data_IF_143120361771
#
_entry.id   IF_143120361771
#
_cell.length_a   1.000
_cell.length_b   1.000
_cell.length_c   1.000
_cell.angle_alpha   90.00
_cell.angle_beta   90.00
_cell.angle_gamma   90.00
#
_symmetry.space_group_name_H-M   'P 1'
#
loop_
_entity.id
_entity.type
_entity.pdbx_description
1 polymer ?
#
# COMPACT_ATOMS: atom_id res chain seq x y z
N UNK A 1 -9.99 14.83 -15.25
CA UNK A 1 -9.16 14.02 -14.06
C UNK A 1 -8.61 15.17 -13.24
N UNK A 2 -8.05 15.45 -11.89
CA UNK A 2 -7.68 16.34 -11.18
C UNK A 2 -5.90 16.03 -11.75
N UNK A 3 -4.97 17.03 -11.68
CA UNK A 3 -3.62 16.97 -12.06
C UNK A 3 -2.77 17.26 -10.68
N UNK A 4 -2.54 15.87 -10.94
CA UNK A 4 -1.15 16.14 -9.56
C UNK A 4 0.05 17.07 -9.76
N UNK A 5 -0.24 17.59 -11.72
CA UNK A 5 1.07 18.41 -11.24
C UNK A 5 2.10 19.24 -10.92
N UNK A 6 3.13 19.32 -10.09
CA UNK A 6 3.66 19.66 -9.18
C UNK A 6 3.83 19.33 -7.64
N UNK A 7 2.67 18.40 -7.73
CA UNK A 7 2.79 17.32 -6.32
C UNK A 7 4.04 16.54 -6.19
N UNK A 8 4.51 16.38 -4.91
CA UNK A 8 5.57 15.33 -4.22
C UNK A 8 5.00 14.17 -3.83
N UNK A 9 5.25 13.07 -4.29
CA UNK A 9 4.74 11.82 -3.34
C UNK A 9 6.05 10.90 -3.08
N UNK A 10 5.44 10.45 -1.84
CA UNK A 10 5.93 8.95 -1.59
C UNK A 10 5.74 7.97 -1.41
N UNK A 11 6.07 6.90 -1.62
CA UNK A 11 5.12 5.43 -2.02
C UNK A 11 6.37 4.44 -1.27
N UNK A 12 5.64 4.06 -0.15
CA UNK A 12 6.79 2.56 0.51
C UNK A 12 6.19 1.27 -0.37
N UNK A 13 7.07 0.42 -0.42
CA UNK A 13 6.71 -0.57 -1.32
C UNK A 13 6.11 -0.17 -2.72
N UNK A 14 6.50 0.78 -3.23
CA UNK A 14 6.10 1.08 -4.62
C UNK A 14 7.16 0.65 -5.63
N UNK A 15 7.87 -0.69 -5.62
CA UNK A 15 8.62 -1.06 -6.29
C UNK A 15 8.29 -2.21 -7.30
N UNK A 16 7.16 -2.73 -6.92
CA UNK A 16 6.72 -4.19 -7.10
C UNK A 16 5.11 -3.87 -6.64
N UNK A 17 4.07 -4.90 -7.58
CA UNK A 17 2.70 -4.67 -7.15
C UNK A 17 1.92 -3.75 -7.26
N UNK A 18 0.68 -3.67 -6.24
CA UNK A 18 0.22 -2.65 -5.55
C UNK A 18 0.65 -1.32 -5.93
N UNK A 19 1.83 -1.17 -4.89
CA UNK A 19 2.69 -0.07 -4.78
C UNK A 19 3.65 0.57 -6.21
N UNK A 20 3.81 0.19 -7.10
CA UNK A 20 4.01 0.58 -8.18
C UNK A 20 3.33 0.99 -9.33
N UNK A 21 1.95 0.28 -9.26
CA UNK A 21 0.97 0.74 -9.82
C UNK A 21 0.29 1.95 -9.41
N UNK A 22 0.44 1.85 -8.06
CA UNK A 22 0.35 3.45 -7.54
C UNK A 22 1.05 4.64 -7.85
N UNK A 23 2.45 4.20 -7.78
CA UNK A 23 3.44 5.18 -8.25
C UNK A 23 3.16 5.42 -9.81
N UNK A 24 3.21 4.48 -10.49
CA UNK A 24 2.77 4.63 -11.99
C UNK A 24 1.80 5.67 -12.66
N UNK A 25 0.82 5.43 -11.35
CA UNK A 25 -0.37 6.14 -11.74
C UNK A 25 -0.32 7.81 -11.35
N UNK A 26 0.16 7.75 -10.31
CA UNK A 26 0.49 9.34 -9.79
C UNK A 26 1.15 10.37 -10.69
N UNK A 27 2.49 9.72 -11.26
CA UNK A 27 3.33 10.15 -11.77
C UNK A 27 3.16 10.17 -13.17
N UNK A 28 1.96 9.37 -13.74
CA UNK A 28 1.39 9.61 -14.93
C UNK A 28 0.36 11.04 -15.20
N UNK A 29 -0.08 11.26 -13.43
CA UNK A 29 -0.79 12.73 -13.53
C UNK A 29 -0.18 13.88 -12.85
N UNK A 30 1.37 13.62 -13.34
CA UNK A 30 2.26 14.56 -13.08
C UNK A 30 2.95 14.80 -11.79
N UNK A 31 2.72 13.88 -11.35
CA UNK A 31 3.55 14.17 -9.78
C UNK A 31 4.88 13.87 -10.10
N UNK A 32 5.64 14.67 -9.41
CA UNK A 32 7.39 13.95 -8.71
C UNK A 32 7.28 12.73 -7.78
N UNK A 33 8.07 11.75 -7.78
CA UNK A 33 7.39 10.26 -7.04
C UNK A 33 8.92 10.16 -6.63
N UNK A 34 9.28 9.63 -5.56
CA UNK A 34 10.22 8.99 -4.45
C UNK A 34 9.23 7.36 -3.87
N UNK A 35 10.36 6.32 -4.44
CA UNK A 35 9.58 5.09 -4.24
C UNK A 35 10.23 4.70 -3.23
N UNK A 36 10.14 3.62 -1.67
CA UNK A 36 11.27 2.85 -1.21
C UNK A 36 10.45 1.19 -1.48
N UNK A 37 11.98 0.50 -1.45
CA UNK A 37 11.66 -0.93 -1.33
C UNK A 37 12.85 -2.12 -1.03
N UNK A 38 12.76 -2.84 -1.30
CA UNK A 38 13.88 -3.49 0.00
C UNK A 38 15.03 -4.29 -0.91
N UNK A 39 15.11 -4.46 -2.24
CA UNK A 39 16.45 -4.38 -3.20
C UNK A 39 16.57 -3.37 -4.43
N UNK A 40 17.54 -3.04 -4.41
CA UNK A 40 18.12 -1.94 -5.74
C UNK A 40 17.47 -2.92 -7.17
N UNK A 41 17.90 -3.72 -7.25
CA UNK A 41 17.33 -4.34 -9.04
C UNK A 41 15.87 -3.72 -8.92
N UNK A 42 14.91 -3.96 -7.80
CA UNK A 42 13.70 -3.71 -8.03
C UNK A 42 13.16 -2.27 -8.17
N UNK A 43 14.45 -1.24 -7.30
CA UNK A 43 14.41 0.07 -7.32
C UNK A 43 14.72 0.44 -8.70
N UNK A 44 15.92 -0.48 -9.03
CA UNK A 44 16.01 0.51 -10.48
C UNK A 44 14.92 -0.15 -11.69
N UNK A 45 14.51 -1.22 -11.57
CA UNK A 45 13.28 -1.48 -12.35
C UNK A 45 12.42 -0.36 -12.52
N UNK A 46 11.49 -0.68 -11.25
CA UNK A 46 10.78 0.16 -10.82
C UNK A 46 10.76 1.49 -11.78
N UNK A 47 12.13 2.38 -10.93
CA UNK A 47 12.54 3.97 -11.91
C UNK A 47 12.70 3.33 -13.51
N UNK A 48 12.54 2.28 -14.10
CA UNK A 48 12.62 2.96 -15.66
C UNK A 48 11.49 2.66 -15.95
N UNK A 49 10.07 1.76 -15.31
CA UNK A 49 9.05 1.28 -15.11
C UNK A 49 7.80 2.70 -15.10
N UNK A 50 8.09 3.36 -14.01
CA UNK A 50 7.60 4.85 -13.74
C UNK A 50 7.68 6.12 -14.83
N UNK A 51 9.31 5.74 -14.68
CA UNK A 51 10.18 7.23 -16.14
C UNK A 51 9.00 7.04 -17.40
N UNK A 52 9.14 5.80 -17.96
CA UNK A 52 8.73 5.62 -19.20
C UNK A 52 7.10 5.81 -19.47
N UNK A 53 6.54 6.27 -18.13
CA UNK A 53 4.93 6.53 -18.34
C UNK A 53 4.61 8.38 -17.77
N UNK A 54 6.11 8.82 -17.59
CA UNK A 54 6.06 10.12 -16.74
C UNK A 54 7.37 10.96 -17.26
N UNK A 55 7.21 12.21 -17.03
CA UNK A 55 7.94 13.37 -17.30
C UNK A 55 8.71 14.09 -16.45
N UNK A 56 7.62 13.80 -14.66
CA UNK A 56 8.08 14.42 -13.42
C UNK A 56 9.44 13.41 -12.88
N UNK A 57 10.31 13.80 -12.23
CA UNK A 57 11.68 13.21 -11.15
C UNK A 57 11.25 12.23 -10.14
N UNK A 58 11.65 11.23 -10.79
CA UNK A 58 11.53 9.77 -9.95
C UNK A 58 12.60 9.50 -9.52
N UNK A 59 12.75 8.78 -8.31
CA UNK A 59 13.71 8.48 -7.29
C UNK A 59 13.20 7.38 -6.46
N UNK A 60 14.18 6.19 -6.38
CA UNK A 60 13.76 4.73 -5.80
C UNK A 60 14.87 5.06 -4.98
N UNK A 61 14.95 4.22 -3.85
CA UNK A 61 16.13 3.92 -2.73
C UNK A 61 15.54 2.24 -2.29
N UNK A 62 16.32 1.77 -1.79
CA UNK A 62 16.37 0.26 -1.36
C UNK A 62 16.92 0.81 -0.07
N UNK A 63 16.14 0.41 0.52
CA UNK A 63 15.93 0.30 2.32
C UNK A 63 15.12 -0.55 2.94
N UNK A 64 15.05 -0.81 4.15
CA UNK A 64 14.60 -1.64 5.23
C UNK A 64 14.01 -1.02 6.06
N UNK A 65 12.80 -0.81 5.41
CA UNK A 65 11.70 0.05 6.58
C UNK A 65 11.24 -0.64 7.91
N UNK A 66 11.75 -1.59 8.50
CA UNK A 66 11.16 -2.41 9.25
C UNK A 66 11.94 -1.63 10.32
N UNK A 67 12.92 -0.94 10.33
CA UNK A 67 13.99 -0.12 11.50
C UNK A 67 13.51 1.48 11.30
N UNK A 68 13.87 1.47 11.95
CA UNK A 68 13.77 3.19 12.59
C UNK A 68 14.63 4.24 11.47
N UNK A 69 16.07 3.67 11.63
CA UNK A 69 17.11 3.76 10.77
C UNK A 69 16.73 4.19 9.18
N UNK A 70 16.06 2.97 8.58
CA UNK A 70 15.59 2.50 7.44
C UNK A 70 14.55 3.95 7.19
N UNK A 71 13.57 3.97 8.48
CA UNK A 71 12.61 5.13 7.83
C UNK A 71 13.35 6.59 7.82
N UNK A 72 14.12 6.76 8.75
CA UNK A 72 14.59 7.88 9.11
C UNK A 72 15.22 8.13 7.19
N UNK A 73 16.21 7.32 6.32
CA UNK A 73 17.24 7.28 5.71
C UNK A 73 16.49 7.73 4.86
N UNK A 74 15.27 7.30 4.67
CA UNK A 74 14.65 7.30 3.14
C UNK A 74 13.42 8.82 3.21
N UNK A 75 13.29 9.68 4.44
CA UNK A 75 12.86 10.68 4.38
C UNK A 75 13.77 11.87 4.05
N UNK A 76 14.96 11.20 5.04
CA UNK A 76 15.86 12.47 4.57
C UNK A 76 16.34 12.53 3.18
N UNK A 77 16.37 11.34 2.33
CA UNK A 77 16.33 11.69 1.07
C UNK A 77 15.33 12.24 0.33
N UNK A 78 14.22 11.78 0.30
CA UNK A 78 13.08 12.43 0.08
C UNK A 78 12.89 14.36 0.40
N UNK A 79 13.49 14.35 1.45
CA UNK A 79 13.43 15.75 1.87
C UNK A 79 14.52 16.79 0.94
N UNK A 80 15.60 15.89 0.82
CA UNK A 80 16.69 16.39 0.60
C UNK A 80 16.48 16.63 -0.72
N UNK A 81 15.75 15.95 -1.56
CA UNK A 81 15.50 15.83 -2.94
C UNK A 81 14.12 16.50 -3.70
N UNK A 82 13.13 16.91 -2.85
CA UNK A 82 12.31 17.56 -3.13
C UNK A 82 11.81 18.79 -2.19
N UNK A 83 11.87 18.58 -0.85
CA UNK A 83 12.11 19.81 0.10
C UNK A 83 10.38 19.53 0.57
N UNK A 84 9.65 19.03 -0.29
CA UNK A 84 8.60 18.81 0.58
C UNK A 84 7.26 17.92 -0.05
N UNK A 85 6.53 17.19 0.51
CA UNK A 85 5.76 15.98 0.30
C UNK A 85 3.93 16.34 0.97
N UNK A 86 3.40 16.42 -0.35
CA UNK A 86 2.18 16.47 -0.89
C UNK A 86 0.84 14.95 -0.37
N UNK A 87 1.55 14.07 -0.59
CA UNK A 87 1.60 12.81 -0.77
C UNK A 87 2.10 11.76 -0.36
N UNK A 88 1.71 10.62 0.47
CA UNK A 88 1.86 9.78 1.40
C UNK A 88 0.99 8.83 0.82
N UNK A 89 1.74 7.43 0.56
CA UNK A 89 1.21 6.31 0.31
C UNK A 89 1.88 5.39 0.97
N UNK A 90 1.79 4.53 2.12
CA UNK A 90 2.20 3.37 2.64
C UNK A 90 1.43 1.99 2.03
N UNK A 91 2.28 1.37 1.24
CA UNK A 91 2.10 0.41 0.68
C UNK A 91 2.88 -0.92 0.89
N UNK A 92 4.12 -0.53 1.68
CA UNK A 92 4.96 -1.80 1.90
C UNK A 92 3.96 -2.74 3.23
N UNK A 93 4.16 -3.91 2.69
CA UNK A 93 3.78 -4.70 3.35
C UNK A 93 3.91 -6.05 2.53
N UNK A 94 4.16 -6.96 4.39
CA UNK A 94 4.31 -8.93 3.32
C UNK A 94 4.16 -9.43 5.09
N UNK A 95 3.38 -10.27 5.14
CA UNK A 95 3.12 -11.23 6.07
C UNK A 95 2.96 -12.77 5.76
N UNK A 96 3.72 -13.16 6.23
CA UNK A 96 3.31 -14.59 6.33
C UNK A 96 1.82 -15.63 6.66
N UNK A 97 1.51 -16.42 6.02
CA UNK A 97 0.15 -17.20 6.51
C UNK A 97 0.39 -18.34 6.75
N UNK A 98 -0.20 -18.81 7.76
CA UNK A 98 0.23 -19.74 9.03
C UNK A 98 -0.50 -20.30 9.47
N UNK A 99 -0.90 -21.71 10.27
CA UNK A 99 -1.81 -22.49 11.10
C UNK A 99 -1.36 -22.13 12.40
N UNK A 100 -2.09 -21.51 13.18
CA UNK A 100 -2.05 -21.75 14.62
C UNK A 100 -2.25 -22.70 15.29
N UNK A 101 -1.07 -23.40 16.33
CA UNK A 101 -0.24 -22.60 16.70
C UNK A 101 1.15 -23.00 16.25
N UNK A 102 1.13 -23.31 14.92
CA UNK A 102 2.22 -23.75 14.39
C UNK A 102 3.02 -22.43 13.67
N UNK A 103 2.68 -21.66 13.68
CA UNK A 103 2.92 -19.82 13.25
C UNK A 103 4.11 -19.41 14.18
N UNK A 104 5.32 -19.26 13.88
CA UNK A 104 6.31 -18.59 14.67
C UNK A 104 5.80 -17.08 15.29
N UNK A 105 6.68 -16.81 16.31
CA UNK A 105 6.20 -15.45 17.13
C UNK A 105 6.94 -14.61 15.81
N UNK A 106 8.00 -14.71 15.46
CA UNK A 106 8.80 -13.97 14.60
C UNK A 106 8.00 -13.01 13.09
N UNK A 107 6.94 -14.27 13.11
CA UNK A 107 6.32 -13.84 11.51
C UNK A 107 5.59 -12.37 12.53
N UNK A 108 4.98 -12.64 13.54
CA UNK A 108 4.17 -11.20 14.17
C UNK A 108 4.95 -10.61 14.25
N UNK A 109 6.03 -10.40 14.67
CA UNK A 109 7.19 -9.31 14.94
C UNK A 109 7.45 -8.60 13.46
N UNK A 110 7.89 -9.67 12.25
CA UNK A 110 8.39 -9.02 10.90
C UNK A 110 6.93 -8.29 10.06
N UNK A 111 6.47 -9.07 10.71
CA UNK A 111 4.63 -8.79 9.62
C UNK A 111 3.78 -6.92 10.63
N UNK A 112 4.17 -7.11 11.71
CA UNK A 112 4.18 -5.53 12.40
C UNK A 112 5.08 -4.31 12.29
N UNK A 113 6.66 -4.97 11.92
CA UNK A 113 7.52 -3.87 11.46
C UNK A 113 7.30 -3.91 10.06
N UNK A 114 7.12 -3.98 9.25
CA UNK A 114 7.19 -3.70 7.93
C UNK A 114 5.80 -2.86 7.58
N UNK A 115 4.78 -3.51 8.31
CA UNK A 115 3.41 -2.88 7.72
C UNK A 115 2.68 -1.96 8.73
N UNK A 116 2.88 -1.99 9.96
CA UNK A 116 2.46 -1.11 11.46
C UNK A 116 3.45 -0.05 11.48
N UNK A 117 4.40 -0.94 12.01
CA UNK A 117 5.38 0.00 12.44
C UNK A 117 6.33 1.46 11.48
N UNK A 118 6.33 0.78 10.29
CA UNK A 118 6.78 1.44 9.46
C UNK A 118 5.73 2.30 8.58
N UNK A 119 4.26 2.33 8.67
CA UNK A 119 3.51 3.20 8.72
C UNK A 119 3.38 3.98 9.52
N UNK A 120 3.46 3.70 11.16
CA UNK A 120 3.50 5.06 12.14
C UNK A 120 5.23 5.81 11.86
N UNK A 121 5.84 5.30 11.80
CA UNK A 121 7.20 6.24 11.41
C UNK A 121 7.13 7.02 10.22
N UNK A 122 7.00 6.52 9.09
CA UNK A 122 6.78 7.35 7.83
C UNK A 122 5.41 7.83 8.12
N UNK A 123 4.47 8.05 8.63
CA UNK A 123 3.52 9.02 8.73
C UNK A 123 4.18 10.44 9.79
N UNK A 124 4.60 9.93 11.14
CA UNK A 124 5.54 10.33 12.12
C UNK A 124 6.61 11.79 11.59
N UNK A 125 7.17 11.03 10.52
CA UNK A 125 8.57 11.86 10.10
C UNK A 125 8.22 12.98 8.66
N UNK A 126 7.12 12.28 7.69
CA UNK A 126 6.33 13.23 6.84
C UNK A 126 5.25 13.72 7.36
N UNK A 127 5.08 13.79 8.77
CA UNK A 127 3.78 14.81 8.66
C UNK A 127 3.80 16.33 8.95
N UNK A 128 5.41 16.66 9.50
CA UNK A 128 5.20 18.47 9.48
C UNK A 128 4.91 18.64 7.82
N UNK A 129 5.67 18.34 6.66
CA UNK A 129 5.96 17.99 5.17
C UNK A 129 3.97 18.41 5.10
N UNK A 130 3.91 17.06 5.04
CA UNK A 130 2.14 17.03 4.95
C UNK A 130 1.55 17.90 5.00
N UNK A 131 1.57 18.73 6.18
CA UNK A 131 0.89 20.10 7.36
C UNK A 131 0.99 20.58 6.38
N UNK A 132 1.97 20.90 5.98
CA UNK A 132 2.34 22.75 5.20
C UNK A 132 1.93 22.48 4.04
N UNK A 133 2.27 20.98 3.14
CA UNK A 133 1.21 21.31 1.73
C UNK A 133 -0.17 20.90 1.46
N UNK A 134 -0.94 20.84 2.93
CA UNK A 134 -2.63 20.83 3.29
C UNK A 134 -2.61 18.53 2.60
N UNK A 135 -1.68 17.47 2.44
CA UNK A 135 -1.54 16.84 2.06
C UNK A 135 -2.63 16.10 2.46
N UNK A 136 -1.98 14.46 1.65
CA UNK A 136 -2.63 13.21 1.35
C UNK A 136 -1.87 12.58 2.26
N UNK A 137 -2.30 11.37 2.89
CA UNK A 137 -1.98 9.95 3.40
C UNK A 137 -2.65 9.01 3.15
N UNK A 138 -2.81 7.97 2.56
CA UNK A 138 -3.41 6.76 2.18
C UNK A 138 -2.44 5.62 2.35
N UNK A 139 -3.37 5.25 3.41
CA UNK A 139 -3.04 3.45 3.67
C UNK A 139 -3.49 2.28 2.76
N UNK A 140 -2.60 1.45 2.46
CA UNK A 140 -2.71 0.37 1.47
C UNK A 140 -3.14 -1.07 2.81
N UNK A 141 -4.59 -1.19 3.35
CA UNK A 141 -4.39 -1.85 4.44
C UNK A 141 -4.61 -3.46 3.68
N UNK A 142 -5.87 -4.10 3.69
CA UNK A 142 -6.16 -5.28 2.98
C UNK A 142 -7.55 -5.94 3.67
N UNK A 143 -8.38 -6.54 2.97
CA UNK A 143 -9.79 -6.86 3.55
C UNK A 143 -9.58 -8.12 4.86
N UNK A 144 -8.52 -8.27 5.13
CA UNK A 144 -8.78 -9.52 6.19
C UNK A 144 -8.61 -8.33 7.65
N UNK A 145 -8.38 -7.31 7.35
CA UNK A 145 -8.83 -6.05 8.60
C UNK A 145 -10.32 -6.23 9.29
N UNK A 146 -11.46 -6.73 8.42
CA UNK A 146 -12.87 -6.92 8.32
C UNK A 146 -13.15 -8.83 8.42
N UNK A 147 -12.76 -8.97 7.68
CA UNK A 147 -13.00 -10.44 7.46
C UNK A 147 -11.75 -11.01 7.88
N UNK A 148 -11.57 -11.65 9.16
CA UNK A 148 -10.08 -12.73 10.12
C UNK A 148 -10.63 -13.65 9.25
N UNK A 149 -9.28 -13.90 8.94
CA UNK A 149 -8.86 -15.22 8.35
C UNK A 149 -8.19 -16.44 9.21
N UNK A 150 -8.54 -17.38 10.17
CA UNK A 150 -7.53 -18.72 10.75
C UNK A 150 -6.58 -18.77 10.06
N UNK A 151 -6.21 -18.99 8.74
CA UNK A 151 -4.93 -18.86 8.12
C UNK A 151 -3.73 -17.97 8.02
N UNK A 152 -4.89 -17.07 7.94
CA UNK A 152 -4.26 -15.31 7.94
C UNK A 152 -3.93 -14.69 8.77
N UNK A 153 -3.71 -15.22 10.18
CA UNK A 153 -4.09 -14.27 11.77
C UNK A 153 -2.97 -12.99 11.82
N UNK A 154 -1.95 -13.19 11.45
CA UNK A 154 -0.70 -12.06 11.11
C UNK A 154 -1.08 -11.24 10.57
N UNK A 155 -1.36 -11.67 9.42
CA UNK A 155 -1.51 -10.59 7.97
C UNK A 155 -3.33 -10.07 8.94
N UNK A 156 -4.05 -10.55 8.98
CA UNK A 156 -5.50 -10.16 9.70
C UNK A 156 -5.08 -8.60 10.56
N UNK A 157 -4.24 -9.30 12.09
CA UNK A 157 -3.63 -8.39 13.41
C UNK A 157 -3.12 -7.09 12.44
N UNK A 158 -2.21 -7.49 11.90
CA UNK A 158 -1.73 -6.07 11.56
C UNK A 158 -2.57 -5.28 10.04
N UNK A 159 -3.27 -5.81 9.59
CA UNK A 159 -4.15 -4.85 8.94
C UNK A 159 -5.14 -4.03 9.80
N UNK A 160 -5.71 -5.18 10.65
CA UNK A 160 -7.09 -4.26 11.35
C UNK A 160 -6.15 -3.13 12.77
N UNK A 161 -4.85 -3.60 13.05
CA UNK A 161 -3.91 -2.17 13.71
C UNK A 161 -3.78 -0.98 12.71
N UNK A 162 -3.53 -1.47 11.91
CA UNK A 162 -3.34 0.16 10.94
C UNK A 162 -4.59 0.90 10.58
N UNK A 163 -5.11 0.16 10.47
CA UNK A 163 -7.11 0.48 9.68
C UNK A 163 -7.53 1.25 11.14
N UNK A 164 -7.01 1.01 12.08
CA UNK A 164 -7.19 1.81 13.70
C UNK A 164 -6.61 3.17 13.77
N UNK A 165 -5.43 2.78 13.36
CA UNK A 165 -4.27 3.66 13.50
C UNK A 165 -4.36 4.96 12.05
N UNK A 166 -4.99 4.36 11.04
CA UNK A 166 -5.36 5.24 10.20
C UNK A 166 -6.93 5.98 10.57
N UNK A 167 -7.53 5.33 11.17
CA UNK A 167 -8.96 6.40 11.52
C UNK A 167 -8.57 7.21 12.77
N UNK A 168 -7.92 6.86 13.61
CA UNK A 168 -7.22 8.10 14.95
C UNK A 168 -6.48 8.75 14.07
N UNK A 169 -5.29 8.73 13.25
CA UNK A 169 -5.00 9.49 12.49
C UNK A 169 -5.87 10.30 11.56
N UNK A 170 -6.74 10.53 10.98
CA UNK A 170 -7.01 10.88 10.80
C UNK A 170 -7.96 12.10 11.17
N UNK A 171 -8.31 11.91 12.88
CA UNK A 171 -8.74 13.04 13.85
C UNK A 171 -7.41 14.05 14.05
N UNK A 172 -6.53 13.53 13.91
CA UNK A 172 -5.00 14.35 14.03
C UNK A 172 -5.17 15.38 12.78
N UNK A 173 -5.51 14.54 11.25
CA UNK A 173 -5.70 15.32 10.00
C UNK A 173 -6.21 16.42 9.83
N UNK A 174 -7.56 16.40 11.01
CA UNK A 174 -8.51 17.33 10.91
C UNK A 174 -7.94 18.82 11.52
N UNK A 175 -7.17 18.58 12.25
CA UNK A 175 -6.24 19.99 12.70
C UNK A 175 -5.43 20.32 12.36
N UNK A 176 -4.52 19.36 11.31
CA UNK A 176 -3.32 19.73 10.61
C UNK A 176 -3.71 20.25 9.10
N UNK A 177 -5.06 19.92 8.77
CA UNK A 177 -5.61 19.77 7.37
C UNK A 177 -5.12 19.03 6.60
N UNK A 178 -4.71 17.79 6.74
CA UNK A 178 -4.32 16.55 5.84
C UNK A 178 -5.22 15.73 6.11
N UNK A 179 -5.14 15.37 4.37
CA UNK A 179 -6.51 14.22 4.48
C UNK A 179 -5.82 12.65 5.13
N UNK A 180 -6.69 12.07 5.09
CA UNK A 180 -6.14 10.28 5.79
C UNK A 180 -7.07 9.72 5.55
N UNK A 181 -6.81 8.81 4.59
CA UNK A 181 -8.08 7.56 4.36
C UNK A 181 -7.38 6.43 4.18
N UNK A 182 -8.17 5.51 3.94
CA UNK A 182 -6.69 3.96 3.77
C UNK A 182 -7.80 3.27 3.07
N UNK A 183 -7.03 2.18 2.03
CA UNK A 183 -7.91 1.21 0.62
C UNK A 183 -7.95 -0.65 1.78
N UNK A 184 -8.81 -1.32 1.42
CA UNK A 184 -8.94 -2.43 1.59
C UNK A 184 -8.82 -3.24 0.19
N UNK A 185 -7.52 -3.30 -0.07
CA UNK A 185 -7.85 -4.26 -1.53
C UNK A 185 -8.04 -5.36 -1.48
N UNK A 186 -8.54 -5.75 -2.20
CA UNK A 186 -8.91 -7.67 -2.28
C UNK A 186 -8.08 -8.67 -2.88
N UNK A 187 -8.38 -9.39 -3.07
CA UNK A 187 -7.26 -10.33 -3.62
C UNK A 187 -6.96 -9.66 -5.53
N UNK A 188 -5.59 -9.39 -5.46
CA UNK A 188 -4.89 -8.73 -6.63
C UNK A 188 -4.18 -9.32 -7.13
N UNK A 189 -3.94 -9.34 -8.49
CA UNK A 189 -3.15 -9.94 -9.09
C UNK A 189 -1.95 -9.22 -9.16
N UNK A 190 -0.97 -9.86 -8.73
CA UNK A 190 0.14 -9.30 -8.38
C UNK A 190 1.07 -11.13 -8.30
N UNK A 191 2.51 -10.23 -8.43
CA UNK A 191 3.61 -11.30 -8.71
C UNK A 191 3.50 -12.59 -7.05
N UNK A 192 3.09 -11.98 -5.95
CA UNK A 192 2.39 -12.56 -4.89
C UNK A 192 1.48 -13.45 -5.06
N UNK A 193 0.68 -12.88 -5.78
CA UNK A 193 -1.03 -14.04 -5.67
C UNK A 193 -0.26 -15.09 -6.72
N UNK A 194 0.34 -14.81 -7.84
CA UNK A 194 0.64 -15.57 -9.08
C UNK A 194 1.85 -16.72 -8.39
N UNK A 195 2.75 -16.43 -7.46
CA UNK A 195 3.57 -17.50 -6.54
C UNK A 195 2.49 -18.38 -5.54
N UNK A 196 1.50 -17.51 -4.60
CA UNK A 196 1.02 -18.61 -4.05
C UNK A 196 -0.27 -19.15 -4.66
N UNK A 197 -0.56 -18.95 -5.75
CA UNK A 197 -1.67 -19.40 -6.83
C UNK A 197 -1.02 -21.52 -7.69
N UNK A 198 0.35 -20.99 -8.10
CA UNK A 198 1.29 -21.33 -8.50
C UNK A 198 2.19 -23.01 -7.35
N UNK A 199 1.72 -22.25 -6.19
CA UNK A 199 2.25 -23.22 -5.11
C UNK A 199 0.64 -24.18 -4.94
N UNK A 200 -0.01 -23.58 -4.70
CA UNK A 200 -1.40 -24.43 -4.43
C UNK A 200 -1.30 -25.37 -5.76
N UNK A 201 -1.35 -25.09 -6.66
CA UNK A 201 -1.46 -25.60 -7.61
C UNK A 201 -0.55 -27.03 -7.92
N UNK A 202 0.66 -26.91 -7.43
CA UNK A 202 1.47 -28.05 -7.74
C UNK A 202 1.13 -28.75 -6.74
N UNK A 203 0.53 -28.33 -5.03
CA UNK A 203 0.58 -29.15 -3.96
C UNK A 203 -0.53 -30.03 -3.86
N UNK A 204 -1.70 -28.92 -4.63
CA UNK A 204 -2.61 -30.21 -4.78
C UNK A 204 -2.84 -30.65 -6.18
N UNK A 205 -1.88 -30.43 -7.32
CA UNK A 205 -2.11 -31.27 -8.62
C UNK A 205 -3.41 -30.38 -9.16
N UNK A 206 -3.58 -29.22 -9.16
CA UNK A 206 -4.58 -28.95 -10.08
C UNK A 206 -3.38 -27.73 -10.83
N UNK A 207 -4.38 -27.74 -11.80
CA UNK A 207 -4.09 -26.03 -12.70
C UNK A 207 -3.88 -25.02 -12.00
N UNK A 208 -3.38 -23.66 -12.74
CA UNK A 208 -3.43 -22.96 -11.87
C UNK A 208 -4.34 -22.17 -12.34
N UNK A 209 -5.45 -22.20 -13.39
CA UNK A 209 -7.19 -21.77 -13.62
C UNK A 209 -8.52 -22.57 -12.70
N UNK A 210 -7.61 -23.69 -12.29
CA UNK A 210 -8.64 -24.23 -11.68
C UNK A 210 -8.72 -23.93 -9.87
N UNK A 211 -7.30 -23.69 -9.74
CA UNK A 211 -7.05 -22.61 -8.47
C UNK A 211 -7.28 -21.36 -8.19
N UNK A 212 -7.61 -20.53 -9.41
CA UNK A 212 -8.27 -19.58 -9.71
C UNK A 212 -9.77 -19.07 -9.36
N UNK A 213 -9.98 -20.10 -10.53
CA UNK A 213 -11.78 -20.30 -10.58
C UNK A 213 -12.42 -20.48 -8.98
N UNK A 214 -11.88 -21.68 -8.41
CA UNK A 214 -12.13 -21.63 -6.71
C UNK A 214 -11.80 -20.46 -5.98
N UNK A 215 -11.42 -19.88 -6.22
CA UNK A 215 -10.55 -18.83 -5.23
C UNK A 215 -11.64 -17.61 -5.14
N UNK A 216 -12.22 -17.24 -6.53
CA UNK A 216 -12.91 -16.23 -7.02
C UNK A 216 -14.31 -16.66 -6.78
N UNK A 217 -14.49 -18.02 -6.53
CA UNK A 217 -16.05 -18.49 -6.05
C UNK A 217 -15.87 -18.11 -4.81
N UNK A 218 -14.96 -18.88 -3.90
CA UNK A 218 -14.77 -18.97 -2.52
C UNK A 218 -14.95 -17.23 -1.94
N UNK A 219 -14.67 -16.53 -2.42
CA UNK A 219 -14.36 -15.13 -2.37
C UNK A 219 -16.14 -14.65 -2.79
N UNK A 220 -16.78 -14.76 -3.61
CA UNK A 220 -17.75 -14.44 -4.58
C UNK A 220 -17.57 -13.27 -5.43
N UNK A 221 -16.70 -13.12 -5.94
CA UNK A 221 -16.36 -12.29 -7.57
C UNK A 221 -16.11 -12.39 -8.57
N UNK A 222 -16.18 -11.71 -9.39
CA UNK A 222 -15.97 -11.98 -10.96
C UNK A 222 -15.20 -11.77 -11.62
N UNK A 223 -13.93 -11.35 -10.65
CA UNK A 223 -12.30 -11.18 -10.95
C UNK A 223 -11.66 -11.00 -9.96
N UNK A 224 -10.17 -11.26 -10.39
CA UNK A 224 -9.41 -10.67 -9.43
C UNK A 224 -8.93 -9.42 -9.96
N UNK A 225 -8.88 -8.47 -8.81
CA UNK A 225 -8.31 -7.14 -9.37
C UNK A 225 -7.04 -7.07 -9.53
N UNK A 226 -6.93 -5.67 -10.29
CA UNK A 226 -5.83 -5.73 -10.70
C UNK A 226 -5.16 -3.85 -9.72
N UNK A 227 -3.88 -4.49 -10.04
CA UNK A 227 -2.76 -3.43 -9.50
C UNK A 227 -3.40 -1.74 -9.67
N UNK A 228 -3.99 -1.56 -10.97
CA UNK A 228 -4.21 -0.36 -11.97
C UNK A 228 -5.97 -0.05 -10.92
N UNK A 229 -6.43 -1.13 -10.69
CA UNK A 229 -8.16 -0.38 -9.74
C UNK A 229 -7.46 -0.03 -8.50
N UNK A 230 -6.71 -0.55 -7.68
CA UNK A 230 -6.35 0.36 -6.62
C UNK A 230 -5.88 1.89 -6.38
N UNK A 231 -4.65 1.60 -7.41
CA UNK A 231 -4.07 3.16 -8.11
C UNK A 231 -4.79 3.96 -8.57
N UNK A 232 -5.86 3.66 -8.90
CA UNK A 232 -6.78 4.91 -9.60
C UNK A 232 -7.94 5.29 -8.35
N UNK A 233 -7.87 4.81 -7.54
CA UNK A 233 -8.65 5.01 -6.30
C UNK A 233 -7.21 5.86 -5.47
N UNK A 234 -6.30 5.84 -5.27
CA UNK A 234 -5.71 6.11 -4.63
C UNK A 234 -5.48 8.00 -5.50
N UNK A 235 -5.36 7.76 -6.60
CA UNK A 235 -4.63 8.76 -7.60
C UNK A 235 -6.36 10.25 -7.08
N UNK A 236 -7.50 9.24 -7.09
CA UNK A 236 -8.60 10.00 -6.63
C UNK A 236 -8.47 10.43 -5.12
N UNK A 237 -8.36 9.85 -4.83
CA UNK A 237 -8.36 10.41 -3.23
C UNK A 237 -7.29 11.44 -2.87
N UNK A 238 -6.32 11.88 -4.08
CA UNK A 238 -5.31 12.60 -3.63
C UNK A 238 -5.38 14.13 -4.03
N UNK A 239 -6.42 13.84 -5.20
CA UNK A 239 -6.75 14.72 -6.33
C UNK A 239 -7.77 15.76 -5.24
N UNK A 240 -7.84 17.30 -5.84
CA UNK A 240 -8.72 18.08 -4.79
C UNK A 240 -10.42 17.44 -4.97
N UNK A 241 -10.99 16.85 -5.86
CA UNK A 241 -12.09 16.34 -5.60
C UNK A 241 -12.70 15.33 -4.54
N UNK A 242 -11.73 15.12 -4.17
CA UNK A 242 -11.41 14.17 -2.97
C UNK A 242 -11.23 14.45 -1.85
N UNK A 243 -11.30 16.16 -1.57
CA UNK A 243 -10.91 16.55 -0.15
C UNK A 243 -12.10 16.34 0.72
N UNK A 244 -13.57 16.17 0.55
CA UNK A 244 -14.38 15.47 1.45
C UNK A 244 -14.25 13.89 1.94
N UNK A 245 -13.17 13.47 1.49
CA UNK A 245 -13.30 12.09 1.69
C UNK A 245 -12.26 12.10 3.03
N UNK A 246 -12.57 11.91 4.25
CA UNK A 246 -11.27 12.27 5.33
C UNK A 246 -11.95 11.12 6.03
N UNK A 247 -10.72 9.84 6.67
CA UNK A 247 -11.23 9.27 7.61
C UNK A 247 -11.66 7.74 7.02
N UNK A 248 -12.11 7.51 5.89
CA UNK A 248 -12.97 6.65 5.28
C UNK A 248 -11.81 5.28 4.68
N UNK A 249 -12.73 4.23 5.06
CA UNK A 249 -11.71 2.83 4.63
C UNK A 249 -12.67 2.32 3.44
N UNK A 250 -12.01 2.56 2.62
CA UNK A 250 -12.80 1.85 1.45
C UNK A 250 -12.50 0.78 0.71
N UNK A 251 -13.16 -0.52 0.73
CA UNK A 251 -13.29 -1.43 -0.49
C UNK A 251 -12.51 -1.53 -1.60
N UNK A 252 -11.99 -1.81 -2.44
CA UNK A 252 -11.40 -2.34 -3.60
C UNK A 252 -11.01 -3.78 -4.12
N UNK A 253 -12.13 -4.45 -3.84
CA UNK A 253 -12.13 -6.01 -3.52
C UNK A 253 -13.30 -6.84 -4.44
N UNK A 254 -13.94 -6.28 -5.03
CA UNK A 254 -14.91 -6.80 -6.09
C UNK A 254 -16.17 -7.51 -5.23
N UNK A 255 -16.30 -6.63 -4.14
CA UNK A 255 -17.58 -7.12 -3.36
C UNK A 255 -17.52 -8.48 -2.19
N UNK A 256 -16.22 -8.73 -2.05
CA UNK A 256 -15.66 -10.48 -1.20
C UNK A 256 -15.68 -9.61 0.01
N UNK A 257 -15.85 -8.57 0.50
CA UNK A 257 -16.23 -8.25 2.12
C UNK A 257 -17.60 -8.17 1.82
N UNK A 258 -18.32 -9.03 2.92
CA UNK A 258 -19.50 -9.10 2.91
C UNK A 258 -20.36 -8.46 4.07
N UNK A 259 -19.51 -7.50 5.12
CA UNK A 259 -19.75 -6.42 6.34
C UNK A 259 -20.14 -4.73 5.26
N UNK A 260 -20.54 -4.33 5.75
CA UNK A 260 -21.22 -2.81 5.77
C UNK A 260 -20.38 -1.63 5.94
N UNK A 261 -19.88 -2.01 7.21
CA UNK A 261 -18.67 -0.59 7.80
C UNK A 261 -17.09 -1.53 7.87
#
# INVERSE_FOLDING_TARGET
>A
MSSLKGKTAFVSGGTRGIGLAIAKRLASEGADIMVAGSSEANCAAATRAITAQSEGRIEAHAVDLRTLEGCQAVFDAHSRVFGGCDILVHSAGATRGGVFPDQDDADFIDGFALKFHAGVRLSRLFWPLLAAAHGNVVMIVGGASRTPDAKFMVGGAVNAALANFSKALAGQGLQDDVNVNWINPGQTETERLQQLLSTRARDENLSIDDVRAERMQAEGIRRLGQPEDTAALVAFLCGDEARHIHGAGIAVDGGATKGYF
#
